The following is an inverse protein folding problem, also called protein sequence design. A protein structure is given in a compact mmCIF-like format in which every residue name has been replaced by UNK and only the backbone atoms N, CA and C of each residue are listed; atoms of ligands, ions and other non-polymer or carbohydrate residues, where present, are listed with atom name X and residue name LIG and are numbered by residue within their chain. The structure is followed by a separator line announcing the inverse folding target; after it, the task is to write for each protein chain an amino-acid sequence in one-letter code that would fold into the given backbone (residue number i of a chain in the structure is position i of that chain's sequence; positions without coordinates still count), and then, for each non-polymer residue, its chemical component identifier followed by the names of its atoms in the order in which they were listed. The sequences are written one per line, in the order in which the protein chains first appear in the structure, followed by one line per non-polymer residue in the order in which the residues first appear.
data_IF_468973576473
#
_entry.id   IF_468973576473
#
_cell.length_a   1.000
_cell.length_b   1.000
_cell.length_c   1.000
_cell.angle_alpha   90.00
_cell.angle_beta   90.00
_cell.angle_gamma   90.00
#
_symmetry.space_group_name_H-M   'P 1'
#
loop_
_entity.id
_entity.type
_entity.pdbx_description
1 polymer ?
#
# COMPACT_ATOMS: atom_id res chain seq x y z
N UNK A 1 5.90 38.53 -6.24
CA UNK A 1 4.68 37.87 -6.17
C UNK A 1 5.09 36.35 -6.37
N UNK A 2 5.06 35.68 -5.04
CA UNK A 2 5.82 34.89 -4.75
C UNK A 2 4.54 33.61 -5.65
N UNK A 3 5.39 32.80 -6.65
CA UNK A 3 4.79 31.67 -7.38
C UNK A 3 4.39 30.64 -5.90
N UNK A 4 3.49 29.91 -6.08
CA UNK A 4 2.59 28.63 -5.43
C UNK A 4 2.45 28.19 -6.59
N UNK A 5 4.06 27.15 -6.80
CA UNK A 5 3.95 26.01 -7.33
C UNK A 5 2.52 25.09 -6.20
N UNK A 6 1.15 24.59 -6.51
CA UNK A 6 0.37 24.23 -5.75
C UNK A 6 0.83 22.39 -6.33
N UNK A 7 1.45 21.89 -5.38
CA UNK A 7 2.32 20.43 -5.55
C UNK A 7 1.18 19.51 -4.74
N UNK A 8 -0.26 19.70 -3.75
CA UNK A 8 -0.34 18.67 -3.23
C UNK A 8 -2.23 19.05 -3.76
N UNK A 9 -3.18 18.27 -4.57
CA UNK A 9 -4.40 18.54 -4.47
C UNK A 9 -4.91 18.27 -3.74
N UNK A 10 -5.64 18.71 -2.88
CA UNK A 10 -6.82 18.87 -1.29
C UNK A 10 -7.86 17.49 -2.14
N UNK A 11 -8.04 16.43 -2.30
CA UNK A 11 -8.26 15.57 -2.55
C UNK A 11 -9.00 14.85 -1.13
N UNK A 12 -10.88 14.06 -1.06
CA UNK A 12 -10.86 13.74 0.00
C UNK A 12 -10.61 12.24 0.09
N UNK A 13 -9.57 11.80 1.15
CA UNK A 13 -8.88 10.60 1.18
C UNK A 13 -10.01 9.46 1.22
N UNK A 14 -11.22 9.67 1.65
CA UNK A 14 -12.51 8.89 1.54
C UNK A 14 -12.27 8.24 -0.03
N UNK A 15 -12.45 6.36 0.13
CA UNK A 15 -12.57 6.00 -1.28
C UNK A 15 -13.54 6.24 -1.33
N UNK A 16 -14.52 6.05 -2.59
CA UNK A 16 -16.09 5.66 -3.06
C UNK A 16 -16.27 4.70 -3.70
N UNK A 17 -17.34 3.95 -3.58
CA UNK A 17 -17.53 2.97 -4.33
C UNK A 17 -18.56 2.96 -5.38
N UNK A 18 -18.12 2.94 -6.41
CA UNK A 18 -19.01 2.86 -8.12
C UNK A 18 -19.35 1.77 -8.46
N UNK A 19 -20.23 1.54 -9.22
CA UNK A 19 -21.02 0.37 -9.99
C UNK A 19 -20.42 -0.01 -10.59
N UNK A 20 -20.10 -1.71 -11.16
CA UNK A 20 -19.26 -1.81 -11.61
C UNK A 20 -18.87 -2.05 -13.14
N UNK A 21 -19.91 -1.37 -13.65
CA UNK A 21 -20.34 -1.37 -14.57
C UNK A 21 -20.75 0.34 -15.40
N UNK A 22 -20.81 1.28 -14.24
CA UNK A 22 -21.44 2.48 -14.56
C UNK A 22 -20.89 3.53 -14.00
N UNK A 23 -20.03 4.61 -14.11
CA UNK A 23 -19.80 5.92 -13.03
C UNK A 23 -21.17 6.42 -12.22
N UNK A 24 -21.66 5.29 -11.10
CA UNK A 24 -22.63 5.76 -10.66
C UNK A 24 -22.27 5.02 -8.79
N UNK A 25 -22.65 5.20 -7.99
CA UNK A 25 -22.21 5.44 -6.73
C UNK A 25 -23.16 3.88 -6.00
N UNK A 26 -22.43 2.80 -5.72
CA UNK A 26 -23.45 1.76 -5.07
C UNK A 26 -24.15 2.57 -4.08
N UNK A 27 -25.00 2.91 -4.31
CA UNK A 27 -26.32 3.51 -3.41
C UNK A 27 -27.08 2.61 -2.56
N UNK A 28 -26.80 2.70 -1.41
CA UNK A 28 -27.62 1.47 0.20
C UNK A 28 -27.34 -0.13 -0.52
N UNK A 29 -25.68 0.12 -0.58
CA UNK A 29 -25.10 -1.61 -0.86
C UNK A 29 -24.55 -1.62 0.34
N UNK A 30 -23.89 -2.84 0.22
CA UNK A 30 -23.59 -3.71 1.14
C UNK A 30 -22.37 -3.68 1.26
N UNK A 31 -21.17 -3.74 1.95
CA UNK A 31 -20.03 -4.37 2.14
C UNK A 31 -19.73 -5.48 3.24
N UNK A 32 -19.08 -6.83 2.68
CA UNK A 32 -18.70 -8.02 3.54
C UNK A 32 -17.41 -7.94 3.63
N UNK A 33 -16.78 -8.26 4.98
CA UNK A 33 -15.25 -8.43 5.22
C UNK A 33 -14.83 -9.22 5.67
N UNK A 34 -14.22 -10.44 5.21
CA UNK A 34 -13.80 -11.71 5.75
C UNK A 34 -12.19 -12.11 5.61
N UNK A 35 -11.92 -13.83 5.70
CA UNK A 35 -10.81 -14.16 6.02
C UNK A 35 -10.61 -14.25 4.56
N UNK A 36 -8.97 -14.05 3.87
CA UNK A 36 -8.27 -13.99 3.00
C UNK A 36 -8.44 -15.05 1.78
N UNK A 37 -8.86 -14.84 1.00
CA UNK A 37 -9.05 -15.89 -0.32
C UNK A 37 -10.78 -17.20 0.02
N UNK A 38 -11.66 -16.26 1.52
CA UNK A 38 -12.87 -16.81 1.31
C UNK A 38 -13.88 -15.81 1.12
N UNK A 39 -15.26 -16.23 1.18
CA UNK A 39 -16.69 -15.33 0.65
C UNK A 39 -17.04 -15.06 1.94
N UNK A 40 -17.27 -13.61 2.33
CA UNK A 40 -17.75 -12.77 3.02
C UNK A 40 -19.06 -13.15 3.21
N UNK A 41 -19.79 -13.00 2.61
CA UNK A 41 -21.43 -13.04 2.77
C UNK A 41 -21.70 -14.86 3.32
N UNK A 42 -20.70 -15.62 4.06
CA UNK A 42 -20.81 -16.58 4.93
C UNK A 42 -20.75 -16.00 6.11
N UNK A 43 -21.22 -15.96 7.14
CA UNK A 43 -20.80 -15.41 8.34
C UNK A 43 -19.71 -16.12 9.46
N UNK A 44 -19.70 -17.45 8.85
CA UNK A 44 -18.39 -17.92 9.46
C UNK A 44 -17.18 -17.38 9.27
N UNK A 45 -17.10 -16.95 7.79
CA UNK A 45 -15.68 -16.14 6.98
C UNK A 45 -15.51 -15.04 7.69
N UNK A 46 -16.95 -14.54 7.98
CA UNK A 46 -16.20 -12.87 8.41
C UNK A 46 -15.12 -12.29 9.38
N UNK A 47 -14.99 -11.58 9.54
CA UNK A 47 -13.95 -11.38 10.75
C UNK A 47 -14.17 -10.01 11.37
N UNK A 48 -13.32 -9.56 12.37
CA UNK A 48 -14.32 -8.23 13.26
C UNK A 48 -13.96 -7.15 12.39
N UNK A 49 -14.60 -6.18 12.40
CA UNK A 49 -14.39 -4.78 11.41
C UNK A 49 -14.32 -3.91 12.66
N UNK A 50 -13.78 -2.60 12.69
CA UNK A 50 -13.48 -1.34 13.50
C UNK A 50 -13.96 -0.47 12.90
N UNK A 51 -15.08 0.30 13.31
CA UNK A 51 -14.74 2.38 12.92
C UNK A 51 -13.44 2.87 13.53
N UNK A 52 -12.80 3.81 13.23
CA UNK A 52 -11.22 4.27 13.34
C UNK A 52 -12.34 5.96 13.62
N UNK A 53 -12.28 6.29 14.58
CA UNK A 53 -12.21 7.75 15.02
C UNK A 53 -11.09 8.31 14.81
N UNK A 54 -11.80 9.92 14.43
CA UNK A 54 -10.66 10.96 14.54
C UNK A 54 -9.75 11.38 15.46
N UNK A 55 -10.30 10.69 17.15
CA UNK A 55 -9.09 10.57 18.11
C UNK A 55 -8.53 9.14 18.10
N UNK A 56 -8.25 8.32 17.28
CA UNK A 56 -7.82 7.23 16.68
C UNK A 56 -8.55 6.20 17.20
N UNK A 57 -9.21 6.07 18.09
CA UNK A 57 -10.00 4.89 19.18
C UNK A 57 -10.74 3.77 18.04
N UNK A 58 -11.02 2.49 18.79
CA UNK A 58 -11.78 1.51 17.66
C UNK A 58 -12.38 1.24 18.31
N UNK A 59 -13.62 1.29 17.29
CA UNK A 59 -14.96 0.69 17.99
C UNK A 59 -15.20 -0.43 17.02
N UNK A 60 -15.75 -1.57 17.79
CA UNK A 60 -16.17 -2.51 17.22
C UNK A 60 -17.68 -2.40 16.07
N UNK A 61 -17.83 -2.93 15.21
CA UNK A 61 -18.86 -2.47 14.27
C UNK A 61 -19.61 -4.09 13.81
N UNK A 62 -21.13 -4.13 13.59
CA UNK A 62 -21.32 -5.47 13.13
C UNK A 62 -21.42 -5.07 11.33
N UNK A 63 -21.50 -6.24 10.69
CA UNK A 63 -21.67 -6.24 9.14
C UNK A 63 -22.77 -7.21 8.60
N UNK A 64 -23.61 -6.08 7.79
CA UNK A 64 -22.36 -5.83 6.69
C UNK A 64 -22.33 -4.10 6.70
N UNK A 65 -21.61 -3.45 6.35
CA UNK A 65 -20.82 -1.76 6.58
C UNK A 65 -22.16 -1.52 5.38
N UNK A 66 -22.77 -0.42 5.66
CA UNK A 66 -23.61 0.42 4.80
C UNK A 66 -23.18 0.82 3.70
N UNK A 67 -23.68 1.27 2.51
CA UNK A 67 -22.84 2.60 1.48
C UNK A 67 -24.00 3.28 1.19
N UNK A 68 -23.45 4.45 1.64
CA UNK A 68 -24.93 5.68 1.64
C UNK A 68 -25.30 6.12 0.30
N UNK A 69 -26.16 6.89 0.16
CA UNK A 69 -26.65 7.34 -1.60
C UNK A 69 -25.64 7.44 -2.43
N UNK A 70 -24.47 8.82 -1.70
CA UNK A 70 -23.57 9.06 -2.40
C UNK A 70 -22.26 7.90 -2.91
N UNK A 71 -21.95 6.68 -1.85
CA UNK A 71 -21.52 5.50 -2.26
C UNK A 71 -20.10 5.46 -1.26
N UNK A 72 -20.41 6.09 -0.11
CA UNK A 72 -19.39 5.80 0.77
C UNK A 72 -19.67 4.97 2.02
N UNK A 73 -18.77 4.52 2.38
CA UNK A 73 -19.12 3.64 3.66
C UNK A 73 -19.67 4.52 5.07
N UNK A 74 -20.64 4.05 5.68
CA UNK A 74 -20.98 4.78 6.47
C UNK A 74 -21.80 3.96 8.00
N UNK A 75 -21.27 4.82 9.22
CA UNK A 75 -21.74 4.26 10.43
C UNK A 75 -22.21 5.47 11.20
N UNK A 76 -23.58 4.39 11.81
CA UNK A 76 -25.10 5.61 12.01
C UNK A 76 -25.12 6.54 11.07
N UNK A 77 -24.69 6.34 10.12
CA UNK A 77 -25.64 7.53 8.58
C UNK A 77 -24.25 8.44 8.37
N UNK A 78 -23.32 8.34 9.30
CA UNK A 78 -21.79 9.13 9.19
C UNK A 78 -21.08 8.65 8.02
N UNK A 79 -20.16 9.46 7.52
CA UNK A 79 -19.08 8.49 6.68
C UNK A 79 -17.95 8.38 7.72
N UNK A 80 -17.71 6.93 7.53
CA UNK A 80 -16.79 6.38 8.52
C UNK A 80 -15.80 5.80 7.92
N UNK A 81 -14.02 5.69 8.66
CA UNK A 81 -13.23 4.97 8.20
C UNK A 81 -13.18 3.68 8.99
N UNK A 82 -13.40 2.28 8.17
CA UNK A 82 -13.26 1.08 8.43
C UNK A 82 -11.76 0.15 8.81
N UNK A 83 -11.74 -0.26 9.31
CA UNK A 83 -10.48 -1.09 9.67
C UNK A 83 -10.31 -2.29 10.41
N UNK A 84 -9.76 -2.97 9.89
CA UNK A 84 -9.15 -4.20 10.29
C UNK A 84 -7.72 -4.71 11.10
N UNK A 85 -7.53 -5.37 11.38
CA UNK A 85 -6.74 -5.78 12.72
C UNK A 85 -5.53 -6.72 11.59
N UNK A 86 -6.06 -7.31 10.73
CA UNK A 86 -5.38 -8.33 9.40
C UNK A 86 -5.74 -7.94 8.14
N UNK A 87 -5.06 -8.92 7.31
CA UNK A 87 -5.43 -8.85 5.59
C UNK A 87 -6.72 -9.53 5.96
N UNK A 88 -7.78 -8.67 5.05
CA UNK A 88 -8.70 -9.77 4.58
C UNK A 88 -9.57 -9.33 3.21
N UNK A 89 -10.39 -10.07 2.93
CA UNK A 89 -11.43 -10.55 1.71
C UNK A 89 -12.31 -9.63 1.61
N UNK A 90 -12.80 -8.43 0.44
CA UNK A 90 -14.06 -8.09 0.60
C UNK A 90 -14.65 -7.96 -0.57
N UNK A 91 -16.49 -8.40 0.12
CA UNK A 91 -17.38 -8.25 -1.13
C UNK A 91 -18.18 -6.73 -1.30
N UNK A 92 -18.48 -6.22 -1.94
CA UNK A 92 -19.32 -5.35 -2.35
C UNK A 92 -20.70 -5.67 -3.58
N UNK A 93 -21.66 -5.32 -2.91
CA UNK A 93 -23.29 -5.37 -3.32
C UNK A 93 -24.01 -4.52 -3.28
N UNK A 94 -24.38 -4.02 -4.20
CA UNK A 94 -25.85 -2.90 -4.36
C UNK A 94 -27.10 -3.41 -3.42
N UNK A 95 -27.97 -2.52 -3.70
CA UNK A 95 -29.05 -2.47 -2.52
C UNK A 95 -29.98 -3.62 -3.28
N UNK A 96 -29.75 -4.02 -4.56
CA UNK A 96 -30.95 -4.78 -5.12
C UNK A 96 -29.94 -6.57 -4.90
N UNK A 97 -29.07 -6.70 -4.62
CA UNK A 97 -28.16 -8.26 -3.83
C UNK A 97 -27.12 -7.93 -5.13
N UNK A 98 -26.81 -7.39 -6.31
CA UNK A 98 -26.23 -8.15 -7.35
C UNK A 98 -24.96 -7.23 -6.82
N UNK A 99 -23.69 -8.49 -7.07
CA UNK A 99 -22.33 -8.24 -6.33
C UNK A 99 -21.73 -7.10 -7.38
N UNK A 100 -21.33 -6.16 -6.95
CA UNK A 100 -20.42 -5.23 -7.88
C UNK A 100 -18.99 -5.68 -7.80
N UNK A 101 -18.48 -6.20 -6.44
CA UNK A 101 -16.95 -6.48 -6.38
C UNK A 101 -16.54 -7.35 -5.81
N UNK A 102 -16.08 -8.50 -6.15
CA UNK A 102 -15.02 -8.98 -5.41
C UNK A 102 -13.46 -8.89 -5.06
N UNK A 103 -13.10 -9.04 -3.99
CA UNK A 103 -11.42 -9.04 -4.30
C UNK A 103 -11.18 -9.88 -2.80
N UNK A 104 -10.62 -11.20 -3.65
CA UNK A 104 -10.11 -12.29 -2.40
C UNK A 104 -9.17 -11.86 -0.82
N UNK A 105 -8.25 -11.40 -1.70
CA UNK A 105 -7.74 -9.97 -0.27
C UNK A 105 -6.96 -9.08 -0.64
N UNK A 106 -7.15 -7.98 -0.37
CA UNK A 106 -7.52 -6.74 -0.56
C UNK A 106 -5.92 -6.19 -0.43
N UNK A 107 -4.50 -6.67 0.42
CA UNK A 107 -3.79 -6.52 0.47
C UNK A 107 -2.97 -6.77 -0.71
N UNK A 108 -3.30 -7.13 -1.72
CA UNK A 108 -3.01 -7.53 -3.20
C UNK A 108 -3.10 -6.37 -3.83
N UNK A 109 -4.10 -5.29 -4.01
CA UNK A 109 -4.50 -4.21 -4.34
C UNK A 109 -4.11 -2.88 -3.72
N UNK A 110 -4.07 -3.01 -2.36
CA UNK A 110 -3.47 -1.86 -1.47
C UNK A 110 -2.04 -1.48 -2.91
N UNK A 111 -1.87 -0.27 -3.07
CA UNK A 111 -0.58 0.15 -3.75
C UNK A 111 0.39 0.79 -2.69
N UNK A 112 0.16 0.56 -1.29
CA UNK A 112 1.79 0.73 -0.79
C UNK A 112 1.74 -0.45 -0.14
N UNK A 113 1.64 -1.55 -0.58
CA UNK A 113 1.98 -2.80 0.01
C UNK A 113 3.17 -3.14 -0.53
N UNK A 114 3.67 -2.78 -1.80
CA UNK A 114 4.61 -2.42 -2.52
C UNK A 114 6.17 -1.84 -1.91
N UNK A 115 5.31 -0.68 -0.82
CA UNK A 115 6.31 0.07 0.12
C UNK A 115 6.48 -0.95 1.52
N UNK A 116 5.53 -1.43 1.66
CA UNK A 116 5.59 -2.30 3.05
C UNK A 116 6.54 -3.59 2.68
N UNK A 117 6.29 -4.13 1.50
CA UNK A 117 7.00 -5.57 1.12
C UNK A 117 8.36 -4.92 1.13
N UNK A 118 9.00 -4.19 0.30
CA UNK A 118 10.05 -3.39 0.30
C UNK A 118 10.71 -3.19 1.48
N UNK A 119 9.99 -2.83 2.25
CA UNK A 119 10.54 -2.26 3.82
C UNK A 119 11.02 -3.94 4.53
N UNK A 120 9.76 -4.73 4.52
CA UNK A 120 10.15 -5.91 4.98
C UNK A 120 11.45 -6.85 4.74
N UNK A 121 11.71 -6.96 3.54
CA UNK A 121 12.42 -7.39 1.91
C UNK A 121 13.67 -6.80 2.27
N UNK A 122 13.98 -5.69 2.69
CA UNK A 122 15.38 -4.50 2.70
C UNK A 122 16.01 -5.02 4.40
N UNK A 123 14.89 -5.25 5.29
CA UNK A 123 14.92 -5.11 7.02
C UNK A 123 15.73 -6.79 7.34
N UNK A 124 15.51 -7.82 6.18
CA UNK A 124 16.07 -9.51 6.71
C UNK A 124 17.78 -8.88 6.34
N UNK A 125 18.69 -9.69 7.03
CA UNK A 125 19.97 -10.04 7.47
C UNK A 125 20.25 -10.22 5.56
N UNK A 126 19.96 -10.93 4.47
CA UNK A 126 20.41 -10.63 2.70
C UNK A 126 19.47 -9.24 2.60
N UNK A 127 19.05 -8.48 2.82
CA UNK A 127 18.52 -7.36 2.68
C UNK A 127 19.00 -6.35 1.67
N UNK A 128 20.26 -6.40 1.61
CA UNK A 128 21.39 -5.43 0.38
C UNK A 128 20.83 -6.39 -0.58
N UNK A 129 20.59 -7.34 -1.44
CA UNK A 129 19.97 -7.42 -2.34
C UNK A 129 19.34 -7.32 -3.21
N UNK A 130 18.52 -6.31 -2.90
CA UNK A 130 17.52 -5.72 -3.14
C UNK A 130 18.00 -3.96 -3.20
N UNK A 131 19.04 -3.70 -2.81
CA UNK A 131 19.92 -2.13 -3.11
C UNK A 131 20.83 -2.47 -4.24
N UNK A 132 20.88 -1.14 -4.77
CA UNK A 132 21.45 -1.51 -6.22
C UNK A 132 22.84 -1.43 -6.02
N UNK A 133 23.69 -2.31 -6.97
CA UNK A 133 25.20 -2.61 -6.83
C UNK A 133 25.58 -2.26 -7.82
N UNK A 134 26.76 -1.20 -7.75
CA UNK A 134 27.61 -0.97 -8.81
C UNK A 134 28.13 -2.12 -8.98
N UNK A 135 28.71 -2.60 -11.04
CA UNK A 135 28.85 -3.87 -11.19
C UNK A 135 30.37 -4.02 -11.29
N UNK A 136 30.90 -2.63 -11.34
CA UNK A 136 32.65 -2.67 -11.90
C UNK A 136 33.26 -0.84 -11.65
N UNK A 137 34.42 -1.33 -11.59
CA UNK A 137 35.17 0.00 -11.14
C UNK A 137 35.50 1.03 -11.87
N UNK A 138 35.09 0.88 -13.11
CA UNK A 138 34.89 1.87 -14.75
C UNK A 138 33.68 2.73 -14.05
N UNK A 139 32.66 1.52 -13.74
CA UNK A 139 31.13 2.02 -13.14
C UNK A 139 31.52 2.92 -12.08
N UNK A 140 31.86 2.64 -11.68
CA UNK A 140 32.18 3.40 -10.31
C UNK A 140 32.59 4.90 -10.18
N UNK A 141 33.92 5.12 -10.99
CA UNK A 141 34.41 6.55 -11.75
C UNK A 141 33.35 7.44 -12.22
N UNK A 142 32.34 7.25 -12.70
CA UNK A 142 31.27 7.90 -13.15
C UNK A 142 29.98 8.02 -12.39
N UNK A 143 30.13 7.99 -11.36
CA UNK A 143 29.04 8.03 -10.07
C UNK A 143 29.48 9.16 -9.25
N UNK A 144 28.85 10.03 -9.15
CA UNK A 144 28.96 11.11 -8.29
C UNK A 144 28.81 11.27 -7.18
N UNK A 145 28.52 11.45 -6.06
CA UNK A 145 28.41 11.09 -4.75
C UNK A 145 27.45 12.06 -4.35
N UNK A 146 26.32 11.96 -3.77
CA UNK A 146 25.63 13.32 -3.47
C UNK A 146 26.01 13.63 -1.90
N UNK A 147 26.86 13.07 -1.13
CA UNK A 147 27.19 13.73 -0.07
C UNK A 147 28.58 12.68 0.92
N UNK A 148 29.51 13.51 1.12
CA UNK A 148 30.78 12.57 2.28
C UNK A 148 30.48 11.90 3.04
N UNK A 149 30.53 10.16 2.76
CA UNK A 149 30.67 9.19 3.77
C UNK A 149 29.70 8.40 3.14
N UNK A 150 29.08 8.72 1.74
CA UNK A 150 28.21 7.79 1.20
C UNK A 150 29.02 6.34 1.07
N UNK A 151 28.35 5.42 1.14
CA UNK A 151 28.64 3.91 0.58
C UNK A 151 28.10 3.45 -0.67
N UNK A 152 29.25 2.66 -1.04
CA UNK A 152 28.63 2.42 -2.89
C UNK A 152 29.29 0.84 -2.84
N UNK A 153 28.33 0.14 -2.58
CA UNK A 153 29.09 -1.42 -2.87
C UNK A 153 29.23 -1.76 -4.48
N UNK A 154 30.47 -2.26 -4.73
CA UNK A 154 31.07 -2.64 -5.95
C UNK A 154 30.86 -4.07 -5.90
N UNK A 155 30.64 -4.60 -7.33
CA UNK A 155 30.61 -6.49 -7.25
C UNK A 155 32.48 -6.92 -7.53
N UNK A 156 32.92 -6.22 -8.94
CA UNK A 156 34.10 -6.87 -8.81
C UNK A 156 34.89 -5.61 -9.71
N UNK A 157 36.33 -5.89 -9.90
CA UNK A 157 37.38 -4.81 -10.34
C UNK A 157 36.67 -4.52 -11.76
N UNK A 158 36.14 -5.50 -12.52
CA UNK A 158 35.60 -6.10 -13.55
C UNK A 158 34.16 -6.51 -13.74
N UNK A 159 33.22 -6.42 -15.05
CA UNK A 159 32.41 -6.24 -14.84
C UNK A 159 31.63 -8.09 -14.93
N UNK A 160 32.45 -8.69 -14.28
CA UNK A 160 32.44 -10.25 -14.96
C UNK A 160 31.62 -11.13 -13.43
N UNK A 161 31.11 -11.91 -13.13
CA UNK A 161 30.37 -12.84 -12.30
C UNK A 161 30.86 -14.31 -11.90
N UNK A 162 30.92 -14.33 -11.15
CA UNK A 162 30.59 -13.38 -9.61
C UNK A 162 31.26 -12.11 -9.32
N UNK A 163 32.64 -11.43 -9.97
CA UNK A 163 33.14 -10.72 -9.74
C UNK A 163 34.34 -11.21 -8.71
N UNK A 164 35.30 -10.40 -9.49
CA UNK A 164 36.50 -10.54 -8.40
C UNK A 164 37.10 -8.89 -7.82
N UNK A 165 37.90 -8.89 -6.57
CA UNK A 165 38.22 -7.62 -6.54
C UNK A 165 37.26 -6.60 -6.16
N UNK A 166 35.79 -6.89 -5.62
CA UNK A 166 34.83 -6.34 -5.98
C UNK A 166 34.92 -5.47 -3.98
N UNK A 167 34.17 -4.88 -3.33
CA UNK A 167 33.86 -4.19 -1.86
C UNK A 167 33.22 -3.11 -1.91
N UNK A 168 33.18 -2.74 -0.56
CA UNK A 168 32.22 -1.13 -0.23
C UNK A 168 33.37 0.02 0.13
N UNK A 169 32.77 0.99 -0.94
CA UNK A 169 33.90 2.37 -1.36
C UNK A 169 32.72 3.33 -0.42
N UNK A 170 33.70 4.41 -0.16
CA UNK A 170 33.05 5.38 0.78
C UNK A 170 33.25 6.73 0.46
N UNK A 171 32.75 7.41 -0.24
CA UNK A 171 33.02 8.76 -0.60
C UNK A 171 33.92 9.75 0.09
N UNK A 172 34.84 10.41 0.32
CA UNK A 172 36.14 11.30 0.73
C UNK A 172 35.58 12.89 0.06
N UNK A 173 36.25 13.66 1.15
CA UNK A 173 36.40 14.56 0.70
C UNK A 173 37.82 14.75 1.20
N UNK A 174 38.99 15.07 0.57
CA UNK A 174 40.29 15.77 0.85
C UNK A 174 40.14 17.28 0.76
N UNK A 175 40.25 18.17 2.11
CA UNK A 175 40.05 19.20 2.21
C UNK A 175 41.11 19.56 1.35
#
# INVERSE_FOLDING_TARGET
MSDITANVVVSMPSQLFTMARSFKAVANGKIYIGKIDTDPVNPENRIQVYVENEDGSHVPVSQPIIINAAGYPVYNGQIAKFVTVQGHSMAVYDAYGAQQFYFPNVLKYDPDQGIIRLKEEIAKDDGEKYIGICPDVSTLRTIEPSFVGQNITVRGYYSDTPGLGGGTFIAFSSF
#
